data_IF_533839886316
#
_entry.id   IF_533839886316
#
_cell.length_a   1.000
_cell.length_b   1.000
_cell.length_c   1.000
_cell.angle_alpha   90.00
_cell.angle_beta   90.00
_cell.angle_gamma   90.00
#
_symmetry.space_group_name_H-M   'P 1'
#
loop_
_entity.id
_entity.type
_entity.pdbx_description
1 polymer ?
#
# COMPACT_ATOMS: atom_id res chain seq x y z
N UNK A 1 -20.42 -25.40 -14.71
CA UNK A 1 -19.18 -25.59 -14.45
C UNK A 1 -17.69 -24.35 -14.01
N UNK A 2 -17.96 -24.32 -12.78
CA UNK A 2 -16.92 -23.35 -11.92
C UNK A 2 -17.10 -21.71 -12.17
N UNK A 3 -17.95 -21.00 -11.49
CA UNK A 3 -17.59 -19.97 -11.08
C UNK A 3 -16.16 -19.91 -9.82
N UNK A 4 -15.07 -19.57 -10.64
CA UNK A 4 -14.24 -19.57 -10.48
C UNK A 4 -14.15 -17.61 -10.07
N UNK A 5 -14.67 -17.83 -8.82
CA UNK A 5 -14.35 -16.46 -7.44
C UNK A 5 -13.07 -16.25 -7.88
N UNK A 6 -12.44 -16.15 -8.55
CA UNK A 6 -10.53 -15.93 -8.09
C UNK A 6 -10.97 -14.57 -6.76
N UNK A 7 -10.38 -15.50 -5.78
CA UNK A 7 -10.89 -14.44 -4.58
C UNK A 7 -10.36 -13.31 -4.94
N UNK A 8 -10.64 -11.94 -5.08
CA UNK A 8 -10.59 -10.39 -5.13
C UNK A 8 -9.14 -10.29 -4.22
N UNK A 9 -9.12 -10.81 -3.36
CA UNK A 9 -7.65 -11.05 -2.20
C UNK A 9 -6.61 -11.30 -2.72
N UNK A 10 -6.48 -12.44 -4.10
CA UNK A 10 -5.37 -13.33 -4.58
C UNK A 10 -5.09 -12.68 -6.31
N UNK A 11 -5.43 -11.60 -6.25
CA UNK A 11 -4.96 -11.06 -7.84
C UNK A 11 -4.49 -9.78 -7.29
N UNK A 12 -4.41 -9.31 -5.98
CA UNK A 12 -3.85 -7.68 -5.88
C UNK A 12 -2.52 -7.55 -5.54
N UNK A 13 -1.97 -8.97 -4.92
CA UNK A 13 -0.81 -9.61 -4.30
C UNK A 13 0.30 -9.73 -5.03
N UNK A 14 -0.17 -10.53 -6.60
CA UNK A 14 0.96 -10.96 -7.31
C UNK A 14 2.42 -9.81 -7.43
N UNK A 15 2.16 -8.55 -7.32
CA UNK A 15 2.99 -7.96 -8.00
C UNK A 15 2.89 -6.72 -6.90
N UNK A 16 3.34 -7.32 -5.87
CA UNK A 16 3.86 -6.03 -4.79
C UNK A 16 4.33 -4.93 -5.35
N UNK A 17 3.95 -3.60 -5.67
CA UNK A 17 4.73 -2.93 -6.44
C UNK A 17 6.09 -2.33 -5.26
N UNK A 18 6.97 -2.34 -5.80
CA UNK A 18 8.09 -2.17 -5.12
C UNK A 18 8.26 -0.50 -5.12
N UNK A 19 7.17 0.45 -4.25
CA UNK A 19 7.61 1.23 -3.81
C UNK A 19 8.40 2.29 -3.27
N UNK A 20 9.00 3.13 -3.95
CA UNK A 20 10.48 3.54 -3.80
C UNK A 20 9.95 5.10 -2.36
N UNK A 21 8.60 4.85 -2.20
CA UNK A 21 8.29 6.48 -1.39
C UNK A 21 6.97 5.86 -1.19
N UNK A 22 6.76 6.62 -0.07
CA UNK A 22 5.31 6.51 0.94
C UNK A 22 4.57 7.23 -0.16
N UNK A 23 4.56 8.61 -0.57
CA UNK A 23 3.90 8.84 -1.75
C UNK A 23 3.63 8.13 -2.88
N UNK A 24 4.19 7.53 -3.33
CA UNK A 24 3.76 6.69 -4.36
C UNK A 24 2.61 5.27 -4.04
N UNK A 25 3.03 4.46 -2.81
CA UNK A 25 2.30 3.70 -2.15
C UNK A 25 0.94 4.23 -2.07
N UNK A 26 1.29 5.45 -1.14
CA UNK A 26 -0.35 6.43 -0.73
C UNK A 26 -1.00 6.49 -2.03
N UNK A 27 -0.87 6.86 -2.97
CA UNK A 27 -1.49 7.40 -4.02
C UNK A 27 -2.05 6.20 -4.93
N UNK A 28 -1.01 4.97 -4.75
CA UNK A 28 -1.68 3.11 -5.40
C UNK A 28 -2.46 2.76 -4.72
N UNK A 29 -2.93 3.13 -3.41
CA UNK A 29 -3.81 2.78 -2.58
C UNK A 29 -4.79 3.31 -1.92
N UNK A 30 -5.28 4.91 -2.94
CA UNK A 30 -6.12 5.70 -2.84
C UNK A 30 -5.86 6.04 -1.58
N UNK A 31 -4.92 6.17 -1.10
CA UNK A 31 -4.80 6.85 0.57
C UNK A 31 -3.99 8.03 0.53
N UNK A 32 -3.63 8.88 -0.49
CA UNK A 32 -2.93 9.60 -0.87
C UNK A 32 -2.73 10.95 -0.33
N UNK A 33 -4.40 11.72 0.03
CA UNK A 33 -5.05 12.29 0.94
C UNK A 33 -3.98 12.20 2.47
N UNK A 34 -3.90 11.30 2.90
CA UNK A 34 -3.06 10.86 4.28
C UNK A 34 -1.49 11.39 4.19
N UNK A 35 -0.93 11.44 2.68
CA UNK A 35 0.73 11.78 2.25
C UNK A 35 1.44 12.73 3.64
N UNK A 36 0.24 13.93 3.54
CA UNK A 36 1.16 14.98 4.81
C UNK A 36 0.75 14.92 6.18
N UNK A 37 -0.23 13.50 6.45
CA UNK A 37 -0.03 13.39 8.35
C UNK A 37 1.38 11.98 8.09
N UNK A 38 1.46 11.50 6.96
CA UNK A 38 2.59 10.70 6.96
C UNK A 38 3.98 11.41 7.16
N UNK A 39 4.38 12.21 6.09
CA UNK A 39 5.44 13.09 6.44
C UNK A 39 5.35 14.16 7.69
N UNK A 40 4.34 14.63 8.21
CA UNK A 40 3.89 15.39 9.35
C UNK A 40 4.47 14.39 11.02
N UNK A 41 4.21 12.68 10.71
CA UNK A 41 4.48 12.19 11.46
C UNK A 41 6.04 11.67 11.63
N UNK A 42 6.76 11.76 10.02
CA UNK A 42 8.15 11.48 10.18
C UNK A 42 8.56 10.11 9.47
N UNK A 43 7.13 9.74 8.71
CA UNK A 43 6.89 8.48 7.96
C UNK A 43 7.96 8.86 6.59
N UNK A 44 9.36 9.27 6.30
CA UNK A 44 9.53 9.34 5.49
C UNK A 44 10.16 8.36 5.07
N UNK A 45 10.04 6.93 5.15
CA UNK A 45 10.47 6.10 4.59
C UNK A 45 8.99 4.81 4.07
N UNK A 46 8.89 3.97 3.25
CA UNK A 46 8.37 2.89 3.08
C UNK A 46 8.17 2.23 3.81
N UNK A 47 9.60 1.48 4.08
CA UNK A 47 9.97 0.89 5.40
C UNK A 47 9.47 1.02 6.96
N UNK A 48 9.20 2.38 7.27
CA UNK A 48 8.90 3.11 8.76
C UNK A 48 7.50 2.82 8.47
N UNK A 49 6.82 2.97 7.44
CA UNK A 49 5.32 2.70 7.62
C UNK A 49 5.05 0.57 7.38
N UNK A 50 5.67 0.13 6.92
CA UNK A 50 5.61 -1.10 6.52
C UNK A 50 5.55 -2.13 8.02
N UNK A 51 6.75 -1.03 8.87
CA UNK A 51 7.14 -1.65 9.88
C UNK A 51 5.94 -1.08 11.15
N UNK A 52 4.76 -0.25 10.91
CA UNK A 52 3.66 0.00 11.68
C UNK A 52 2.66 -1.44 11.47
N UNK A 53 3.45 -2.58 12.10
CA UNK A 53 2.08 -3.51 12.31
C UNK A 53 1.76 -3.56 13.54
N UNK A 54 -0.13 -3.70 13.51
CA UNK A 54 -0.82 -3.61 15.16
C UNK A 54 -0.36 -4.23 15.73
#
# INVERSE_FOLDING_TARGET
PHSTAIPLIERTFNTFPSFNSVGEWLEAIEMGKYKDNFSAAGYCYLESVARMTV
#
